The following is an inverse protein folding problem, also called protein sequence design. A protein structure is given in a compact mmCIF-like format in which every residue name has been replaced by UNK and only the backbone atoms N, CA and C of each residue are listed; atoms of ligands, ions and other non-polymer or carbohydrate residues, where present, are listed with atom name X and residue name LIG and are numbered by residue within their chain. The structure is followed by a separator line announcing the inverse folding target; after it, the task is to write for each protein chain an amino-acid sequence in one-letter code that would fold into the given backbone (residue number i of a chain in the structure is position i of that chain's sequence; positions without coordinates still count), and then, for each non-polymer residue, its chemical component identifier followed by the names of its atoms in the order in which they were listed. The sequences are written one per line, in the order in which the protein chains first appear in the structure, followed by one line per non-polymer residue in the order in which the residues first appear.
data_IF_860639740909
#
_entry.id   IF_860639740909
#
_cell.length_a   1.000
_cell.length_b   1.000
_cell.length_c   1.000
_cell.angle_alpha   90.00
_cell.angle_beta   90.00
_cell.angle_gamma   90.00
#
_symmetry.space_group_name_H-M   'P 1'
#
loop_
_entity.id
_entity.type
_entity.pdbx_description
1 polymer ?
#
# COMPACT_ATOMS: atom_id res chain seq x y z
N UNK A 1 26.48 7.50 -4.17
CA UNK A 1 25.28 7.48 -3.58
C UNK A 1 24.57 6.64 -4.61
N UNK A 2 24.41 5.91 -5.48
CA UNK A 2 23.55 5.28 -6.56
C UNK A 2 23.87 3.73 -5.72
N UNK A 3 25.34 3.23 -5.73
CA UNK A 3 25.97 2.24 -5.44
C UNK A 3 25.20 1.91 -3.84
N UNK A 4 25.15 2.83 -2.79
CA UNK A 4 24.56 2.66 -1.85
C UNK A 4 22.96 2.37 -1.99
N UNK A 5 22.16 2.86 -2.77
CA UNK A 5 20.96 2.95 -2.83
C UNK A 5 20.55 1.71 -3.25
N UNK A 6 20.98 1.15 -4.54
CA UNK A 6 21.20 0.05 -5.10
C UNK A 6 21.42 -1.34 -4.28
N UNK A 7 22.37 -1.46 -2.98
CA UNK A 7 22.57 -2.41 -1.78
C UNK A 7 21.65 -1.93 -1.21
N UNK A 8 20.69 -1.34 -0.72
CA UNK A 8 19.34 -0.61 0.18
C UNK A 8 18.22 -1.06 -0.91
N UNK A 9 18.50 -1.38 -1.97
CA UNK A 9 17.37 -2.25 -2.83
C UNK A 9 17.11 -2.92 -2.50
N UNK A 10 18.37 -3.93 -2.67
CA UNK A 10 18.51 -5.50 -2.71
C UNK A 10 18.62 -5.91 -0.89
N UNK A 11 18.08 -5.15 -0.43
CA UNK A 11 17.81 -5.50 1.44
C UNK A 11 19.11 -6.03 1.95
N UNK A 12 20.18 -4.93 1.29
CA UNK A 12 21.60 -5.03 2.11
C UNK A 12 21.36 -4.57 3.63
N UNK A 13 21.97 -5.13 4.39
CA UNK A 13 21.96 -5.48 6.01
C UNK A 13 22.56 -3.26 6.58
N UNK A 14 22.26 -2.91 6.86
CA UNK A 14 22.93 -1.69 7.60
C UNK A 14 24.39 -1.38 7.78
N UNK A 15 24.66 -2.91 8.18
CA UNK A 15 26.05 -2.17 8.70
C UNK A 15 27.08 -3.24 7.50
N UNK A 16 26.37 -3.89 6.50
CA UNK A 16 27.38 -3.69 5.08
C UNK A 16 27.61 -2.28 4.40
N UNK A 17 26.06 -1.70 4.08
CA UNK A 17 26.47 -0.69 3.93
C UNK A 17 27.50 0.41 4.40
N UNK A 18 27.57 0.69 5.75
CA UNK A 18 28.47 1.48 7.02
C UNK A 18 29.82 0.63 6.59
N UNK A 19 29.90 -0.41 6.51
CA UNK A 19 31.41 -0.75 6.35
C UNK A 19 31.64 -0.68 4.68
N UNK A 20 31.30 -0.52 3.74
CA UNK A 20 31.29 0.07 2.11
C UNK A 20 31.64 1.38 2.79
N UNK A 21 30.53 1.96 2.91
CA UNK A 21 31.29 3.64 2.97
C UNK A 21 32.49 3.71 3.69
N UNK A 22 32.98 2.94 5.00
CA UNK A 22 33.94 3.29 5.41
C UNK A 22 35.36 2.95 4.50
N UNK A 23 35.18 2.10 3.86
CA UNK A 23 35.82 1.80 2.50
C UNK A 23 35.93 2.74 1.53
N UNK A 24 35.40 4.09 1.76
CA UNK A 24 34.96 4.78 0.35
C UNK A 24 34.26 4.28 -0.63
N UNK A 25 34.13 2.88 -1.00
CA UNK A 25 33.10 2.09 -1.68
C UNK A 25 31.59 2.88 -1.74
N UNK A 26 31.02 3.41 -0.93
CA UNK A 26 29.45 3.62 -0.73
C UNK A 26 29.52 5.37 0.19
N UNK A 27 27.97 5.46 0.45
CA UNK A 27 27.67 6.48 0.96
C UNK A 27 27.12 5.77 2.15
N UNK A 28 27.34 6.63 3.37
CA UNK A 28 26.83 5.72 4.36
C UNK A 28 25.12 5.27 4.62
N UNK A 29 24.59 5.08 5.25
CA UNK A 29 23.39 4.26 5.22
C UNK A 29 22.64 5.77 5.34
N UNK A 30 23.10 6.58 6.34
CA UNK A 30 22.13 7.37 6.46
C UNK A 30 22.26 8.56 5.86
N UNK A 31 23.01 9.20 4.80
CA UNK A 31 22.96 9.56 3.95
C UNK A 31 22.03 8.67 2.68
N UNK A 32 21.89 7.51 2.18
CA UNK A 32 21.11 7.05 1.36
C UNK A 32 19.75 7.31 2.11
N UNK A 33 19.02 7.48 3.39
CA UNK A 33 18.12 7.43 3.98
C UNK A 33 17.70 8.59 3.94
N UNK A 34 18.68 9.72 3.92
CA UNK A 34 18.31 11.30 3.43
C UNK A 34 17.65 11.68 2.25
N UNK A 35 18.68 10.80 1.08
CA UNK A 35 18.51 11.08 0.00
C UNK A 35 16.92 10.21 -0.38
N UNK A 36 16.66 8.91 -0.29
CA UNK A 36 15.23 8.56 -0.27
C UNK A 36 14.01 9.18 0.45
N UNK A 37 14.26 9.72 1.29
CA UNK A 37 13.51 10.72 1.89
C UNK A 37 13.16 11.88 1.03
N UNK A 38 14.18 12.98 0.65
CA UNK A 38 14.28 13.80 -0.32
C UNK A 38 13.16 13.09 -2.00
N UNK A 39 13.52 11.87 -2.53
CA UNK A 39 12.93 11.68 -3.30
C UNK A 39 11.55 11.07 -3.26
N UNK A 40 11.18 10.69 -2.16
CA UNK A 40 9.84 10.68 -1.89
C UNK A 40 9.18 11.72 -1.48
N UNK A 41 9.67 12.82 -1.14
CA UNK A 41 9.09 14.40 -1.09
C UNK A 41 8.99 14.74 -2.16
N UNK A 42 9.96 14.94 -3.29
CA UNK A 42 9.95 15.63 -4.73
C UNK A 42 8.82 14.52 -5.71
N UNK A 43 8.80 13.47 -5.66
CA UNK A 43 8.05 12.20 -6.18
C UNK A 43 6.55 12.77 -5.60
N UNK A 44 5.95 13.24 -4.32
CA UNK A 44 4.89 13.07 -3.76
C UNK A 44 4.42 14.82 -4.37
N UNK A 45 5.34 15.81 -4.01
CA UNK A 45 4.86 17.44 -4.37
C UNK A 45 4.06 16.94 -6.31
N UNK A 46 5.46 16.26 -6.89
CA UNK A 46 5.05 15.89 -8.10
C UNK A 46 3.22 15.14 -8.69
N UNK A 47 3.33 14.16 -7.89
CA UNK A 47 2.13 13.78 -8.11
C UNK A 47 0.96 14.61 -7.57
N UNK A 48 1.42 15.94 -6.45
CA UNK A 48 0.42 16.76 -5.97
C UNK A 48 -0.12 17.55 -7.05
N UNK A 49 1.15 17.81 -8.05
CA UNK A 49 0.74 19.19 -8.63
C UNK A 49 0.46 18.23 -10.02
N UNK A 50 0.54 17.14 -10.38
CA UNK A 50 0.03 16.57 -11.78
C UNK A 50 -2.02 16.39 -11.27
N UNK A 51 -1.97 16.05 -10.37
CA UNK A 51 -3.51 15.61 -9.40
C UNK A 51 -4.07 16.92 -9.71
N UNK A 52 -3.47 17.78 -9.55
CA UNK A 52 -4.43 19.52 -10.08
C UNK A 52 -4.54 19.82 -11.03
N UNK A 53 -3.86 19.51 -12.17
CA UNK A 53 -4.12 20.01 -13.58
C UNK A 53 -4.28 19.16 -14.42
N UNK A 54 -4.38 17.62 -14.65
CA UNK A 54 -4.96 16.63 -14.94
C UNK A 54 -5.67 15.80 -14.59
N UNK A 55 -6.58 15.22 -15.33
CA UNK A 55 -7.77 14.12 -14.87
C UNK A 55 -6.79 12.97 -14.26
N UNK A 56 -7.15 12.49 -13.10
CA UNK A 56 -5.89 11.02 -12.55
C UNK A 56 -7.12 9.94 -12.06
N UNK A 57 -6.76 8.95 -12.04
CA UNK A 57 -7.85 7.48 -11.36
C UNK A 57 -6.46 7.40 -9.94
N UNK A 58 -7.26 6.93 -9.30
CA UNK A 58 -6.74 6.13 -7.46
C UNK A 58 -6.82 5.05 -7.64
N UNK A 59 -5.90 3.73 -7.90
CA UNK A 59 -6.13 2.12 -7.34
C UNK A 59 -5.90 2.05 -6.14
N UNK A 60 -6.26 1.44 -5.33
CA UNK A 60 -6.38 1.31 -3.94
C UNK A 60 -5.68 -0.36 -3.70
N UNK A 61 -4.88 -0.17 -3.05
CA UNK A 61 -4.92 -2.03 -2.20
C UNK A 61 -4.29 -2.05 -0.94
N UNK A 62 -4.60 -3.30 -0.36
CA UNK A 62 -4.03 -3.51 0.80
C UNK A 62 -2.86 -4.21 1.03
N UNK A 63 -2.27 -3.48 1.37
CA UNK A 63 -0.73 -4.22 1.65
C UNK A 63 -0.39 -4.84 3.42
N UNK A 64 -0.08 -6.10 3.21
CA UNK A 64 -0.49 -6.77 4.84
C UNK A 64 1.28 -7.52 4.95
N UNK A 65 1.59 -7.04 5.72
CA UNK A 65 3.33 -7.85 6.59
C UNK A 65 3.50 -8.04 7.27
N UNK A 66 3.54 -9.29 7.07
CA UNK A 66 3.83 -10.66 8.31
C UNK A 66 5.04 -10.27 8.46
N UNK A 67 5.51 -9.62 10.04
CA UNK A 67 6.81 -9.62 10.46
C UNK A 67 7.53 -10.05 11.52
N UNK A 68 7.49 -11.54 10.83
CA UNK A 68 8.02 -13.01 12.00
C UNK A 68 9.50 -12.54 12.63
N UNK A 69 9.39 -12.81 13.69
CA UNK A 69 10.85 -12.39 15.03
C UNK A 69 11.28 -14.12 14.69
N UNK A 70 12.37 -14.06 14.59
CA UNK A 70 12.86 -15.91 14.81
C UNK A 70 12.49 -16.33 16.82
N UNK A 71 12.87 -15.33 17.18
CA UNK A 71 12.96 -15.31 18.72
C UNK A 71 12.02 -14.44 19.28
N UNK A 72 10.78 -14.98 19.58
CA UNK A 72 9.90 -14.09 20.22
C UNK A 72 10.36 -13.40 21.94
N UNK A 73 9.88 -12.78 22.38
CA UNK A 73 10.33 -12.40 23.60
C UNK A 73 8.91 -11.84 24.09
N UNK A 74 8.63 -11.09 25.82
CA UNK A 74 7.90 -11.00 26.53
C UNK A 74 7.74 -9.18 25.71
N UNK A 75 8.55 -8.67 24.91
CA UNK A 75 8.44 -7.17 24.52
C UNK A 75 8.59 -7.18 23.08
N UNK A 76 8.78 -8.24 22.12
CA UNK A 76 9.53 -8.36 21.54
C UNK A 76 9.04 -9.96 20.23
N UNK A 77 7.49 -9.41 19.67
CA UNK A 77 6.79 -10.92 19.42
C UNK A 77 6.61 -10.32 17.60
N UNK A 78 5.96 -11.22 17.01
CA UNK A 78 5.89 -11.11 15.73
C UNK A 78 4.48 -9.94 15.88
N UNK A 79 4.58 -8.79 14.55
CA UNK A 79 3.89 -8.14 14.48
C UNK A 79 3.38 -8.46 12.96
N UNK A 80 1.95 -7.99 12.37
CA UNK A 80 1.56 -7.75 11.61
C UNK A 80 0.84 -6.29 11.22
N UNK A 81 1.65 -5.38 10.47
CA UNK A 81 0.94 -4.57 9.99
C UNK A 81 0.15 -4.85 8.69
N UNK A 82 -1.17 -3.96 8.44
CA UNK A 82 -2.28 -3.74 7.24
C UNK A 82 -2.19 -2.60 7.28
N UNK A 83 -1.54 -2.24 6.12
CA UNK A 83 -1.74 -0.70 5.79
C UNK A 83 -2.38 -0.81 4.39
N UNK A 84 -3.63 0.33 4.28
CA UNK A 84 -3.88 0.91 2.88
C UNK A 84 -2.96 1.44 2.09
N UNK A 85 -2.73 1.16 0.78
CA UNK A 85 -1.76 1.95 -0.22
C UNK A 85 -2.45 2.61 -1.60
N UNK A 86 -2.22 3.53 -1.90
CA UNK A 86 -3.27 4.16 -2.64
C UNK A 86 -1.91 4.47 -3.70
N UNK A 87 -2.45 4.60 -4.89
CA UNK A 87 -1.61 5.06 -6.50
C UNK A 87 -2.23 6.01 -7.41
N UNK A 88 -1.96 6.93 -7.66
CA UNK A 88 -2.00 7.99 -8.30
C UNK A 88 -2.06 7.72 -9.68
N UNK A 89 -3.02 7.15 -10.69
CA UNK A 89 -2.35 7.36 -12.51
C UNK A 89 -2.97 8.87 -13.09
N UNK A 90 -2.07 9.44 -13.37
CA UNK A 90 -2.37 10.54 -14.01
C UNK A 90 -2.30 10.20 -15.82
N UNK A 91 -3.85 10.45 -16.17
CA UNK A 91 -3.97 10.27 -17.79
C UNK A 91 -3.86 11.54 -18.21
N UNK A 92 -3.25 12.02 -19.55
CA UNK A 92 -3.39 13.32 -20.13
C UNK A 92 -3.78 13.00 -21.51
N UNK A 93 -4.68 11.99 -21.94
CA UNK A 93 -5.40 11.71 -22.98
C UNK A 93 -7.01 11.59 -22.81
N UNK A 94 -7.66 12.72 -22.18
CA UNK A 94 -9.11 13.07 -22.85
C UNK A 94 -8.94 14.03 -24.27
N UNK A 95 -9.04 13.42 -25.08
CA UNK A 95 -9.34 14.33 -26.41
C UNK A 95 -11.47 13.33 -26.40
N UNK A 96 -11.97 14.50 -26.42
CA UNK A 96 -13.58 14.36 -26.80
C UNK A 96 -13.99 13.17 -27.05
N UNK A 97 -15.04 12.44 -25.57
CA UNK A 97 -16.02 12.15 -25.67
C UNK A 97 -16.95 12.78 -25.00
N UNK A 98 -18.06 13.62 -25.29
CA UNK A 98 -19.02 13.75 -24.07
C UNK A 98 -19.58 12.78 -23.51
N UNK A 99 -18.44 12.72 -21.87
CA UNK A 99 -19.35 11.56 -20.95
C UNK A 99 -18.78 13.12 -19.65
N UNK A 100 -19.72 12.99 -18.93
CA UNK A 100 -20.32 14.08 -18.29
C UNK A 100 -19.08 14.11 -16.89
N UNK A 101 -18.26 15.06 -16.83
CA UNK A 101 -17.26 15.43 -16.59
C UNK A 101 -16.62 15.04 -15.27
N UNK A 102 -17.36 14.38 -14.56
CA UNK A 102 -17.70 14.29 -12.88
C UNK A 102 -19.10 12.80 -12.61
N UNK A 103 -18.68 11.85 -13.19
CA UNK A 103 -20.17 10.91 -12.61
C UNK A 103 -20.07 11.26 -10.92
N UNK A 104 -18.46 11.52 -10.64
CA UNK A 104 -18.35 11.22 -9.01
C UNK A 104 -18.95 13.03 -8.18
N UNK A 105 -19.40 13.92 -9.05
CA UNK A 105 -20.14 14.81 -8.52
C UNK A 105 -21.80 14.36 -8.19
N UNK A 106 -22.18 13.29 -8.20
CA UNK A 106 -23.44 12.61 -8.00
C UNK A 106 -23.04 11.93 -6.93
N UNK A 107 -21.67 11.19 -6.55
CA UNK A 107 -21.84 10.39 -5.08
C UNK A 107 -21.79 11.37 -3.93
N UNK A 108 -22.80 11.19 -3.11
CA UNK A 108 -22.64 11.42 -1.81
C UNK A 108 -22.08 10.78 -0.79
N UNK A 109 -21.68 11.40 0.47
CA UNK A 109 -21.37 10.92 1.71
C UNK A 109 -22.23 9.61 2.09
N UNK A 110 -23.44 9.81 1.75
CA UNK A 110 -24.78 9.11 2.17
C UNK A 110 -24.45 7.41 0.82
N UNK A 111 -23.87 7.61 -0.43
CA UNK A 111 -23.80 6.51 -1.24
C UNK A 111 -22.41 5.36 -0.76
N UNK A 112 -21.58 5.97 -0.42
CA UNK A 112 -20.59 5.08 0.85
C UNK A 112 -20.47 4.67 1.70
N UNK A 113 -21.99 4.64 2.66
CA UNK A 113 -22.70 4.55 3.59
C UNK A 113 -23.23 3.26 3.06
N UNK A 114 -23.40 2.30 4.21
CA UNK A 114 -23.99 0.89 3.75
C UNK A 114 -25.65 1.22 3.88
N UNK A 115 -25.88 1.48 2.65
CA UNK A 115 -27.71 0.82 2.66
C UNK A 115 -28.16 -0.18 3.52
N UNK A 116 -29.27 -0.46 3.27
CA UNK A 116 -30.10 -1.25 4.24
C UNK A 116 -30.00 -2.81 3.00
N UNK A 117 -30.08 -2.78 1.41
CA UNK A 117 -29.74 -3.59 0.72
C UNK A 117 -28.22 -4.40 1.03
N UNK A 118 -27.44 -3.58 1.04
CA UNK A 118 -25.79 -4.01 0.94
C UNK A 118 -25.88 -4.52 2.49
N UNK A 119 -26.39 -4.23 4.03
CA UNK A 119 -26.18 -4.99 5.18
C UNK A 119 -27.03 -6.17 4.84
N UNK A 120 -28.50 -6.50 4.33
CA UNK A 120 -28.39 -7.82 3.88
C UNK A 120 -27.68 -8.65 3.21
N UNK A 121 -27.14 -7.95 2.09
CA UNK A 121 -26.43 -8.45 1.53
C UNK A 121 -25.34 -9.55 2.11
N UNK A 122 -24.36 -8.11 2.51
CA UNK A 122 -23.37 -8.92 3.74
C UNK A 122 -23.49 -9.84 5.16
N UNK A 123 -24.89 -9.41 5.40
CA UNK A 123 -25.27 -10.75 6.43
C UNK A 123 -25.84 -11.94 6.31
N UNK A 124 -25.88 -11.89 4.70
CA UNK A 124 -26.13 -13.19 4.40
C UNK A 124 -24.89 -14.21 3.24
N UNK A 125 -23.91 -12.64 2.66
CA UNK A 125 -22.71 -13.31 2.55
C UNK A 125 -21.96 -13.94 3.99
N UNK A 126 -21.83 -13.10 5.09
CA UNK A 126 -21.12 -13.39 6.85
C UNK A 126 -21.91 -15.02 6.65
N UNK A 127 -23.13 -15.08 7.31
CA UNK A 127 -23.67 -16.29 7.38
C UNK A 127 -23.40 -17.72 6.25
N UNK A 128 -23.13 -16.98 4.61
CA UNK A 128 -22.66 -18.16 3.69
C UNK A 128 -21.70 -18.55 4.36
N UNK A 129 -20.28 -17.95 4.67
CA UNK A 129 -19.09 -18.19 4.66
C UNK A 129 -19.39 -18.77 6.21
N UNK A 130 -19.74 -18.13 7.45
CA UNK A 130 -19.58 -19.23 8.56
C UNK A 130 -20.08 -20.71 8.08
N UNK A 131 -21.44 -20.78 8.09
CA UNK A 131 -22.27 -21.73 7.51
C UNK A 131 -20.88 -23.12 6.72
N UNK A 132 -20.67 -22.26 5.50
CA UNK A 132 -20.51 -22.97 4.54
C UNK A 132 -18.90 -23.49 5.19
N UNK A 133 -17.86 -22.69 5.53
CA UNK A 133 -16.73 -22.93 5.78
C UNK A 133 -16.71 -23.96 6.60
N UNK A 134 -17.57 -23.54 7.87
CA UNK A 134 -17.61 -25.05 9.25
C UNK A 134 -18.49 -26.04 8.81
N UNK A 135 -18.92 -25.95 7.66
CA UNK A 135 -19.77 -27.62 6.75
C UNK A 135 -18.54 -28.25 6.55
N UNK A 136 -17.69 -27.51 5.42
CA UNK A 136 -16.60 -27.86 5.25
C UNK A 136 -15.59 -28.63 5.89
N UNK A 137 -15.40 -27.72 6.70
CA UNK A 137 -14.20 -28.50 8.35
C UNK A 137 -14.82 -29.39 8.72
N UNK A 138 -15.81 -29.45 9.48
CA UNK A 138 -16.69 -30.39 10.20
C UNK A 138 -16.72 -31.55 9.15
N UNK A 139 -17.14 -31.47 8.24
CA UNK A 139 -16.88 -32.84 7.28
C UNK A 139 -15.50 -33.21 7.19
N UNK A 140 -14.63 -32.86 7.33
CA UNK A 140 -12.82 -33.20 7.39
C UNK A 140 -12.50 -33.99 8.30
N UNK A 141 -13.28 -34.12 9.49
CA UNK A 141 -12.96 -34.87 10.90
C UNK A 141 -14.26 -35.77 11.13
N UNK A 142 -14.50 -36.50 9.86
CA UNK A 142 -15.28 -37.51 10.28
C UNK A 142 -14.76 -38.41 9.61
#
# INVERSE_FOLDING_TARGET
MVSGIYMFSKGALQRLIDVLSKADMSVSHQSVMTGLKALTKDAHQTVKCGAKKESWYIVYDNINMAFRKRNQRLYNQDSFDSETTATVIISKEFVEEESDPCPARHLYLADHCMDTENNAHLQKAFRFHLTEVLRRYGQTFQ
#
